data_IF_685484228616
#
_entry.id   IF_685484228616
#
_cell.length_a   1.000
_cell.length_b   1.000
_cell.length_c   1.000
_cell.angle_alpha   90.00
_cell.angle_beta   90.00
_cell.angle_gamma   90.00
#
_symmetry.space_group_name_H-M   'P 1'
#
loop_
_entity.id
_entity.type
_entity.pdbx_description
1 polymer ?
#
# COMPACT_ATOMS: atom_id res chain seq x y z
N UNK A 1 17.61 -4.70 6.71
CA UNK A 1 17.57 -3.84 5.19
C UNK A 1 16.54 -2.59 5.78
N UNK A 2 18.04 -1.33 5.85
CA UNK A 2 17.70 -0.60 6.53
C UNK A 2 17.50 0.95 5.34
N UNK A 3 16.97 0.50 4.60
CA UNK A 3 16.83 1.86 3.47
C UNK A 3 15.39 1.28 3.03
N UNK A 4 14.76 2.45 3.11
CA UNK A 4 13.25 2.67 2.71
C UNK A 4 13.59 3.75 1.46
N UNK A 5 13.38 3.29 0.42
CA UNK A 5 13.80 4.02 -1.06
C UNK A 5 12.23 5.15 -1.35
N UNK A 6 12.08 6.06 -0.54
CA UNK A 6 10.39 6.94 -0.75
C UNK A 6 10.60 7.32 -2.24
N UNK A 7 11.12 7.23 -3.16
CA UNK A 7 11.20 7.35 -4.49
C UNK A 7 10.39 6.41 -5.19
N UNK A 8 10.36 4.88 -4.72
CA UNK A 8 9.49 4.02 -5.17
C UNK A 8 7.88 4.81 -5.27
N UNK A 9 7.21 5.56 -4.46
CA UNK A 9 6.50 5.97 -4.70
C UNK A 9 5.92 6.67 -6.01
N UNK A 10 7.12 7.13 -6.01
CA UNK A 10 7.11 8.16 -7.90
C UNK A 10 7.05 7.01 -8.74
N UNK A 11 7.82 6.12 -8.78
CA UNK A 11 7.81 5.12 -9.59
C UNK A 11 6.50 4.02 -9.66
N UNK A 12 5.85 4.04 -8.59
CA UNK A 12 4.49 3.32 -8.71
C UNK A 12 3.42 4.02 -9.31
N UNK A 13 3.31 5.20 -9.10
CA UNK A 13 2.37 6.58 -9.56
C UNK A 13 2.69 6.63 -11.05
N UNK A 14 4.02 6.40 -11.54
CA UNK A 14 3.99 6.69 -13.07
C UNK A 14 3.57 5.48 -13.56
N UNK A 15 4.06 4.16 -13.14
CA UNK A 15 3.42 2.60 -13.46
C UNK A 15 2.09 2.75 -13.11
N UNK A 16 1.37 3.23 -12.67
CA UNK A 16 -0.31 3.38 -12.55
C UNK A 16 -1.01 3.69 -13.58
N UNK A 17 0.00 5.32 -13.78
CA UNK A 17 -0.67 5.98 -14.75
C UNK A 17 -0.82 5.28 -15.71
N UNK A 18 0.56 4.73 -16.01
CA UNK A 18 0.86 4.09 -17.51
C UNK A 18 -0.19 2.99 -17.60
N UNK A 19 -0.11 1.93 -17.01
CA UNK A 19 -1.15 0.62 -16.87
C UNK A 19 -2.50 1.55 -17.16
N UNK A 20 -2.97 2.44 -16.52
CA UNK A 20 -5.02 3.14 -16.56
C UNK A 20 -4.75 3.25 -18.30
N UNK A 21 -3.98 4.97 -18.43
CA UNK A 21 -4.27 5.22 -19.87
C UNK A 21 -4.01 4.16 -20.74
N UNK A 22 -3.04 3.51 -20.56
CA UNK A 22 -2.59 2.05 -22.14
C UNK A 22 -3.51 1.52 -22.42
N UNK A 23 -3.69 0.34 -21.09
CA UNK A 23 -4.75 -0.74 -20.83
C UNK A 23 -6.19 -0.57 -20.22
N UNK A 24 -5.92 0.34 -19.49
CA UNK A 24 -7.51 0.88 -18.75
C UNK A 24 -7.24 -0.21 -17.14
N UNK A 25 -8.04 0.60 -16.32
CA UNK A 25 -8.33 -0.04 -14.78
C UNK A 25 -8.16 -1.14 -14.94
N UNK A 26 -8.60 -1.84 -15.46
CA UNK A 26 -8.89 -3.79 -15.00
C UNK A 26 -8.01 -4.28 -15.36
N UNK A 27 -6.64 -3.68 -16.02
CA UNK A 27 -5.24 -3.86 -16.26
C UNK A 27 -4.35 -3.73 -15.19
N UNK A 28 -4.42 -2.73 -14.79
CA UNK A 28 -3.91 -1.97 -13.27
C UNK A 28 -4.27 -2.68 -12.16
N UNK A 29 -5.74 -3.44 -12.19
CA UNK A 29 -5.86 -4.10 -11.31
C UNK A 29 -5.87 -5.52 -11.36
N UNK A 30 -5.64 -6.17 -12.03
CA UNK A 30 -5.00 -6.85 -12.45
C UNK A 30 -3.17 -7.51 -12.13
N UNK A 31 -2.79 -6.08 -12.45
CA UNK A 31 -1.06 -5.94 -11.98
C UNK A 31 -1.42 -6.14 -10.60
N UNK A 32 -1.83 -4.92 -9.79
CA UNK A 32 -2.19 -5.12 -8.65
C UNK A 32 -2.48 -6.35 -7.52
N UNK A 33 -3.78 -7.13 -7.68
CA UNK A 33 -3.07 -8.37 -7.85
C UNK A 33 -2.10 -8.80 -8.04
N UNK A 34 -1.24 -9.35 -8.73
CA UNK A 34 -0.37 -10.10 -8.93
C UNK A 34 0.70 -9.35 -7.88
N UNK A 35 0.83 -8.25 -7.60
CA UNK A 35 1.90 -7.30 -6.90
C UNK A 35 1.50 -8.11 -5.26
N UNK A 36 0.50 -8.25 -5.14
CA UNK A 36 -0.18 -8.63 -3.45
C UNK A 36 -0.07 -9.80 -3.87
N UNK A 37 -0.06 -10.61 -4.36
CA UNK A 37 0.09 -12.53 -4.01
C UNK A 37 1.88 -12.50 -4.44
N UNK A 38 2.18 -11.77 -4.90
CA UNK A 38 4.03 -12.09 -4.80
C UNK A 38 4.76 -11.04 -3.82
N UNK A 39 4.81 -10.38 -3.80
CA UNK A 39 5.00 -9.34 -2.93
C UNK A 39 4.94 -9.73 -1.18
N UNK A 40 3.46 -10.00 -1.27
CA UNK A 40 3.20 -10.17 0.71
C UNK A 40 3.14 -11.80 0.47
N UNK A 41 3.64 -12.75 -0.02
CA UNK A 41 3.40 -13.65 0.03
C UNK A 41 3.29 -14.26 1.59
N UNK A 42 4.59 -14.13 2.02
CA UNK A 42 5.04 -14.31 3.73
C UNK A 42 3.89 -13.94 4.85
N UNK A 43 3.46 -12.59 4.41
CA UNK A 43 2.26 -11.88 5.34
C UNK A 43 1.46 -12.30 5.29
N UNK A 44 0.51 -12.90 3.57
CA UNK A 44 -0.94 -13.86 3.57
C UNK A 44 -0.53 -14.94 4.46
N UNK A 45 0.69 -15.55 4.29
CA UNK A 45 0.69 -16.72 5.28
C UNK A 45 1.02 -16.64 6.99
N UNK A 46 1.29 -15.67 7.20
CA UNK A 46 0.50 -15.03 8.29
C UNK A 46 -0.57 -14.87 8.90
N UNK A 47 -0.93 -13.93 8.03
CA UNK A 47 -2.56 -13.35 8.16
C UNK A 47 -3.94 -15.38 8.58
N UNK A 48 -3.29 -15.96 7.41
CA UNK A 48 -3.61 -17.52 7.68
C UNK A 48 -3.62 -18.04 8.74
N UNK A 49 -2.75 -17.76 9.48
CA UNK A 49 -2.00 -18.56 10.97
C UNK A 49 -2.37 -17.57 12.27
N UNK A 50 -2.58 -16.32 12.07
CA UNK A 50 -2.44 -15.53 13.53
C UNK A 50 -3.93 -14.42 12.89
N UNK A 51 -4.37 -14.33 11.91
CA UNK A 51 -5.78 -14.01 11.43
C UNK A 51 -5.26 -12.12 11.69
N UNK A 52 -6.18 -11.29 12.05
CA UNK A 52 -6.07 -9.80 11.77
C UNK A 52 -4.46 -9.31 12.29
N UNK A 53 -4.09 -10.10 13.35
CA UNK A 53 -3.09 -9.58 14.18
C UNK A 53 -1.93 -9.53 13.54
N UNK A 54 -1.83 -10.56 12.19
CA UNK A 54 -0.48 -10.04 11.54
C UNK A 54 -0.32 -9.20 10.81
N UNK A 55 -1.80 -8.90 10.47
CA UNK A 55 -1.59 -7.53 9.59
C UNK A 55 -1.82 -5.84 10.64
N UNK A 56 -2.26 -6.11 11.28
CA UNK A 56 -1.82 -5.21 12.43
C UNK A 56 -0.18 -5.04 12.77
N UNK A 57 -0.12 -6.10 13.11
CA UNK A 57 1.85 -5.88 13.48
C UNK A 57 2.99 -5.10 12.25
N UNK A 58 2.12 -5.90 10.66
CA UNK A 58 2.83 -5.78 9.59
C UNK A 58 2.66 -4.14 9.36
N UNK A 59 1.35 -3.52 8.92
CA UNK A 59 0.74 -1.97 9.15
C UNK A 59 1.61 -1.48 9.94
N UNK A 60 2.02 -1.49 11.62
CA UNK A 60 2.08 -0.60 12.74
C UNK A 60 3.93 -0.82 12.37
N UNK A 61 4.41 -1.45 11.97
CA UNK A 61 5.72 -1.70 11.62
C UNK A 61 6.14 -1.06 10.09
N UNK A 62 5.44 -0.96 9.35
CA UNK A 62 5.77 -0.45 7.85
C UNK A 62 5.26 1.59 8.31
N UNK A 63 4.82 1.74 8.48
CA UNK A 63 3.68 3.15 8.63
C UNK A 63 4.57 3.82 10.11
N UNK A 64 4.67 3.16 10.66
CA UNK A 64 6.12 3.62 11.64
C UNK A 64 7.64 4.19 11.04
N UNK A 65 7.83 2.75 10.49
CA UNK A 65 9.17 3.08 9.70
C UNK A 65 9.51 4.32 8.40
N UNK A 66 7.97 4.28 8.02
CA UNK A 66 7.42 5.59 7.04
C UNK A 66 7.45 6.78 7.15
N UNK A 67 7.29 6.79 8.77
CA UNK A 67 7.13 8.21 9.23
C UNK A 67 5.77 8.39 8.96
N UNK A 68 4.69 7.80 8.94
CA UNK A 68 3.24 8.04 8.57
C UNK A 68 2.31 8.29 9.82
N UNK A 69 1.76 9.13 10.15
CA UNK A 69 0.52 9.45 11.10
C UNK A 69 -0.57 8.62 11.17
N UNK A 70 -0.58 7.43 11.79
CA UNK A 70 -1.54 6.85 12.01
C UNK A 70 -2.29 5.92 13.19
N UNK A 71 -3.92 5.57 13.33
CA UNK A 71 -4.51 4.85 14.31
C UNK A 71 -4.41 3.74 13.73
N UNK A 72 -4.22 2.24 14.35
CA UNK A 72 -5.08 1.17 13.91
C UNK A 72 -5.90 0.73 15.42
N UNK A 73 -7.07 0.14 14.91
CA UNK A 73 -7.99 -0.65 15.62
C UNK A 73 -8.82 -1.48 14.85
N UNK A 74 -8.45 -2.60 16.12
CA UNK A 74 -8.95 -4.05 16.19
C UNK A 74 -9.86 -4.48 16.41
N UNK A 75 -11.11 -5.08 15.73
CA UNK A 75 -12.19 -5.78 16.10
C UNK A 75 -12.45 -7.51 16.00
N UNK A 76 -13.34 -7.45 16.71
CA UNK A 76 -13.46 -9.21 16.36
C UNK A 76 -13.13 -9.68 15.18
N UNK A 77 -13.90 -9.10 13.98
CA UNK A 77 -13.85 -9.36 12.30
C UNK A 77 -13.49 -8.25 11.35
N UNK A 78 -12.90 -6.98 11.80
CA UNK A 78 -12.53 -6.28 11.11
C UNK A 78 -10.97 -5.77 11.96
N UNK A 79 -10.35 -5.05 10.88
CA UNK A 79 -9.46 -3.83 11.28
C UNK A 79 -8.93 -2.82 10.13
N UNK A 80 -9.28 -1.53 10.97
CA UNK A 80 -9.15 -0.41 10.70
C UNK A 80 -8.00 0.37 10.79
N UNK A 81 -7.47 0.88 9.33
CA UNK A 81 -6.19 1.23 9.42
C UNK A 81 -6.73 2.93 9.02
N UNK A 82 -6.66 4.18 10.16
CA UNK A 82 -6.70 5.17 9.99
C UNK A 82 -5.85 6.41 9.55
N UNK A 83 -5.41 7.02 8.64
CA UNK A 83 -4.15 7.50 8.00
C UNK A 83 -4.70 9.24 8.36
N UNK A 84 -3.94 9.78 8.69
CA UNK A 84 -3.65 11.44 8.69
C UNK A 84 -3.04 11.73 8.02
N UNK A 85 -1.70 11.56 8.02
CA UNK A 85 -0.69 11.60 7.17
C UNK A 85 -0.22 10.58 6.13
N UNK A 86 -0.73 10.45 5.32
CA UNK A 86 0.34 9.22 4.17
C UNK A 86 1.75 9.45 3.86
N UNK A 87 2.50 8.66 4.35
CA UNK A 87 4.04 8.96 3.83
C UNK A 87 4.61 8.87 2.81
N UNK A 88 3.66 7.94 1.93
CA UNK A 88 3.72 8.46 0.12
C UNK A 88 3.40 9.61 -0.03
N UNK A 89 1.86 9.83 -0.40
CA UNK A 89 1.43 11.16 -1.03
C UNK A 89 2.44 12.43 -0.56
N UNK A 90 2.89 12.39 1.06
CA UNK A 90 3.54 13.72 1.43
C UNK A 90 4.71 13.31 0.34
N UNK A 91 5.36 12.35 0.32
CA UNK A 91 7.09 12.34 -0.53
C UNK A 91 6.97 12.85 -1.61
N UNK A 92 5.73 12.16 -2.33
CA UNK A 92 5.45 11.97 -3.83
C UNK A 92 5.31 14.26 -3.81
N UNK A 93 4.50 14.37 -2.85
CA UNK A 93 4.23 16.14 -3.07
C UNK A 93 5.30 16.81 -2.78
N UNK A 94 6.21 16.56 -1.86
CA UNK A 94 7.55 17.26 -1.51
C UNK A 94 8.19 17.17 -2.54
N UNK A 95 8.45 15.84 -3.20
CA UNK A 95 9.39 16.27 -4.49
C UNK A 95 8.77 16.70 -5.20
N UNK A 96 7.85 17.01 -5.59
CA UNK A 96 7.07 17.36 -6.84
C UNK A 96 6.78 16.47 -8.29
N UNK A 97 7.19 15.03 -7.43
CA UNK A 97 6.08 14.53 -8.51
C UNK A 97 4.74 13.93 -8.86
N UNK A 98 4.48 13.56 -10.15
CA UNK A 98 3.15 13.69 -10.44
C UNK A 98 2.28 12.76 -9.47
N UNK A 99 1.19 12.60 -9.02
CA UNK A 99 0.52 11.69 -8.17
C UNK A 99 -0.47 10.96 -9.11
N UNK A 100 -0.51 9.75 -9.92
CA UNK A 100 -1.75 8.99 -10.30
C UNK A 100 -2.64 9.41 -9.48
N UNK A 101 -3.76 9.63 -10.72
CA UNK A 101 -5.68 9.78 -10.12
C UNK A 101 -6.17 9.36 -8.93
N UNK A 102 -6.06 8.10 -8.91
CA UNK A 102 -6.46 7.37 -8.27
C UNK A 102 -5.61 6.21 -7.91
N UNK A 103 -4.01 7.05 -7.25
CA UNK A 103 -3.20 6.00 -6.15
C UNK A 103 -3.34 5.20 -5.60
N UNK A 104 -4.21 5.64 -4.38
CA UNK A 104 -5.06 4.95 -3.63
C UNK A 104 -5.72 3.48 -3.94
N UNK A 105 -5.65 3.31 -5.14
CA UNK A 105 -6.48 2.20 -5.38
C UNK A 105 -6.06 0.96 -5.34
N UNK A 106 -4.42 0.97 -5.15
CA UNK A 106 -3.60 0.12 -4.64
C UNK A 106 -4.19 -0.50 -2.74
N UNK A 107 -4.72 0.49 -2.66
CA UNK A 107 -5.09 -0.32 -0.57
C UNK A 107 -6.34 -0.99 -1.02
N UNK A 108 -7.04 -0.72 -2.02
CA UNK A 108 -8.69 -1.59 -2.50
C UNK A 108 -8.49 -3.07 -2.88
N UNK A 109 -7.50 -2.63 -3.85
CA UNK A 109 -7.68 -4.01 -4.75
C UNK A 109 -6.08 -4.90 -3.84
N UNK A 110 -5.19 -4.81 -3.73
CA UNK A 110 -4.08 -5.81 -2.76
C UNK A 110 -5.00 -6.33 -1.56
N UNK A 111 -5.87 -5.34 -0.64
CA UNK A 111 -6.31 -6.02 0.51
C UNK A 111 -8.31 -6.89 -0.01
N UNK A 112 -8.37 -6.56 -0.82
CA UNK A 112 -9.76 -7.83 -1.59
C UNK A 112 -9.75 -8.89 -1.98
#
# INVERSE_FOLDING_TARGET
MSKVHKDFYGALSCAFQFLDERYGVDILDKFLKQVGRNCYKELISKINQCGLLALEEYWRKIFTLEGGEFEISLDTDSITLELRKCPAILHLKSVGYPVYKDFCRQTRVING
#
